data_IF_191913411772
#
_entry.id   IF_191913411772
#
_cell.length_a   1.000
_cell.length_b   1.000
_cell.length_c   1.000
_cell.angle_alpha   90.00
_cell.angle_beta   90.00
_cell.angle_gamma   90.00
#
_symmetry.space_group_name_H-M   'P 1'
#
loop_
_entity.id
_entity.type
_entity.pdbx_description
1 polymer ?
#
# COMPACT_ATOMS: atom_id res chain seq x y z
N UNK A 1 -60.88 -39.98 14.26
CA UNK A 1 -59.91 -40.02 13.93
C UNK A 1 -59.77 -38.33 13.04
N UNK A 2 -58.36 -37.93 14.07
CA UNK A 2 -57.75 -36.75 14.46
C UNK A 2 -57.01 -36.66 13.51
N UNK A 3 -57.20 -35.90 12.20
CA UNK A 3 -55.73 -35.34 11.28
C UNK A 3 -55.07 -34.08 12.14
N UNK A 4 -53.83 -34.80 12.21
CA UNK A 4 -52.80 -33.72 12.59
C UNK A 4 -51.91 -33.58 11.37
N UNK A 5 -52.25 -32.43 11.44
CA UNK A 5 -51.66 -31.20 10.28
C UNK A 5 -50.09 -31.38 10.80
N UNK A 6 -49.18 -31.64 10.40
CA UNK A 6 -47.67 -30.95 10.56
C UNK A 6 -47.42 -29.69 9.44
N UNK A 7 -47.55 -28.94 10.13
CA UNK A 7 -46.46 -27.44 9.88
C UNK A 7 -45.34 -27.76 9.44
N UNK A 8 -44.35 -27.55 8.53
CA UNK A 8 -43.47 -27.67 8.37
C UNK A 8 -42.75 -25.65 8.23
N UNK A 9 -42.07 -25.25 9.32
CA UNK A 9 -41.75 -24.16 9.13
C UNK A 9 -40.43 -23.95 8.79
N UNK A 10 -40.29 -23.89 7.73
CA UNK A 10 -38.97 -23.50 6.53
C UNK A 10 -38.46 -22.31 7.25
N UNK A 11 -37.19 -21.86 7.83
CA UNK A 11 -36.62 -21.03 8.69
C UNK A 11 -35.93 -20.66 7.70
N UNK A 12 -36.14 -19.70 6.13
CA UNK A 12 -35.10 -18.98 5.59
C UNK A 12 -34.49 -18.33 5.94
N UNK A 13 -33.04 -19.14 6.56
CA UNK A 13 -32.03 -18.17 7.09
C UNK A 13 -31.35 -17.24 6.02
N UNK A 14 -31.72 -16.01 6.00
CA UNK A 14 -30.66 -14.91 5.27
C UNK A 14 -29.51 -14.60 5.42
N UNK A 15 -28.84 -15.71 5.07
CA UNK A 15 -27.27 -15.06 4.71
C UNK A 15 -26.83 -14.06 4.61
N UNK A 16 -27.21 -13.02 5.41
CA UNK A 16 -26.27 -11.52 4.81
C UNK A 16 -24.96 -12.07 4.40
N UNK A 17 -24.45 -12.40 3.31
CA UNK A 17 -22.78 -12.04 2.87
C UNK A 17 -22.54 -10.96 3.07
N UNK A 18 -21.79 -10.59 4.56
CA UNK A 18 -20.83 -9.44 4.93
C UNK A 18 -19.93 -9.41 3.49
N UNK A 19 -20.11 -9.26 2.55
CA UNK A 19 -18.98 -8.89 1.74
C UNK A 19 -17.84 -7.77 2.58
N UNK A 20 -16.97 -8.07 3.01
CA UNK A 20 -15.97 -7.22 3.42
C UNK A 20 -15.58 -6.32 2.38
N UNK A 21 -15.52 -5.51 2.16
CA UNK A 21 -14.91 -4.46 1.15
C UNK A 21 -13.61 -4.41 0.38
N UNK A 22 -13.26 -5.32 -0.50
CA UNK A 22 -11.58 -5.38 -0.88
C UNK A 22 -10.93 -4.25 -0.84
N UNK A 23 -9.96 -4.38 -0.18
CA UNK A 23 -8.95 -3.16 -0.06
C UNK A 23 -8.12 -3.03 -1.52
N UNK A 24 -8.16 -1.66 -1.98
CA UNK A 24 -8.01 -1.19 -3.31
C UNK A 24 -6.54 -0.79 -3.19
N UNK A 25 -5.49 -1.42 -4.36
CA UNK A 25 -4.15 -1.56 -4.18
C UNK A 25 -4.09 -0.20 -4.79
N UNK A 26 -2.93 0.89 -3.76
CA UNK A 26 -2.61 2.35 -4.02
C UNK A 26 -1.52 1.96 -5.84
N UNK A 27 -2.11 2.11 -6.84
CA UNK A 27 -1.84 2.22 -8.38
C UNK A 27 -1.81 3.77 -9.18
N UNK A 28 -0.40 3.86 -9.67
CA UNK A 28 -0.43 5.24 -10.38
C UNK A 28 -0.12 4.90 -11.63
N UNK A 29 -0.29 5.53 -12.78
CA UNK A 29 0.04 5.21 -14.07
C UNK A 29 -1.39 4.75 -15.12
N UNK A 30 -0.85 4.09 -15.62
CA UNK A 30 -2.31 3.46 -16.76
C UNK A 30 -2.87 1.63 -16.27
N UNK A 31 -3.64 1.71 -15.42
CA UNK A 31 -4.02 0.30 -15.35
C UNK A 31 -3.14 -0.55 -16.08
N UNK A 32 -3.66 -0.36 -18.01
CA UNK A 32 -3.69 -1.60 -18.72
C UNK A 32 -2.60 -1.30 -19.32
N UNK A 33 -1.11 -0.56 -18.62
CA UNK A 33 0.55 -0.31 -18.85
C UNK A 33 0.58 -1.88 -19.62
N UNK A 34 1.69 -1.83 -20.51
CA UNK A 34 2.23 -3.21 -20.49
C UNK A 34 3.29 -3.28 -19.84
N UNK A 35 4.19 -2.19 -19.17
CA UNK A 35 5.23 -1.91 -18.15
C UNK A 35 4.69 -2.02 -16.85
N UNK A 36 4.49 -2.91 -15.61
CA UNK A 36 4.34 -2.87 -14.32
C UNK A 36 5.36 -3.03 -13.59
N UNK A 37 5.44 -2.10 -13.00
CA UNK A 37 6.28 -1.31 -11.75
C UNK A 37 5.74 -2.32 -10.53
N UNK A 38 6.70 -2.79 -9.84
CA UNK A 38 6.33 -2.73 -8.28
C UNK A 38 7.26 -2.79 -7.68
N UNK A 39 6.77 -1.53 -6.12
CA UNK A 39 7.48 -0.92 -5.37
C UNK A 39 7.07 -1.39 -4.20
N UNK A 40 8.04 -2.44 -3.54
CA UNK A 40 8.06 -3.01 -2.07
C UNK A 40 8.67 -1.75 -1.13
N UNK A 41 8.07 -1.02 -0.11
CA UNK A 41 8.39 -0.32 0.62
C UNK A 41 7.96 -0.25 2.29
N UNK A 42 8.74 0.26 2.55
CA UNK A 42 8.15 0.70 4.05
C UNK A 42 8.35 2.26 4.39
N UNK A 43 7.31 2.75 5.26
CA UNK A 43 6.84 3.99 5.50
C UNK A 43 8.51 4.63 6.41
N UNK A 44 8.65 4.10 7.68
CA UNK A 44 9.89 4.25 8.35
C UNK A 44 11.33 4.11 7.31
N UNK A 45 11.23 3.80 6.14
CA UNK A 45 12.86 3.75 5.87
C UNK A 45 13.19 4.51 4.89
N UNK A 46 14.45 5.31 5.14
CA UNK A 46 15.23 6.41 4.64
C UNK A 46 15.34 6.48 3.27
N UNK A 47 15.72 4.80 2.46
CA UNK A 47 15.98 4.50 1.53
C UNK A 47 14.27 5.14 0.16
N UNK A 48 13.42 4.61 1.18
CA UNK A 48 12.64 4.81 -0.20
C UNK A 48 11.69 6.33 0.67
N UNK A 49 11.71 7.13 1.33
CA UNK A 49 11.78 8.38 0.88
C UNK A 49 12.96 9.11 0.18
N UNK A 50 14.05 8.37 -0.23
CA UNK A 50 14.95 8.59 -0.94
C UNK A 50 14.52 8.50 -2.38
N UNK A 51 13.84 7.25 -2.52
CA UNK A 51 13.78 6.67 -3.69
C UNK A 51 12.16 7.66 -3.93
N UNK A 52 11.44 8.07 -3.59
CA UNK A 52 10.23 8.86 -3.42
C UNK A 52 10.87 10.56 -4.31
N UNK A 53 11.99 10.75 -3.47
CA UNK A 53 12.80 12.08 -3.58
C UNK A 53 13.29 11.85 -4.90
N UNK A 54 14.06 11.56 -5.12
CA UNK A 54 15.50 11.40 -6.41
C UNK A 54 14.89 10.87 -7.61
N UNK A 55 13.88 9.32 -7.11
CA UNK A 55 14.09 8.73 -8.61
C UNK A 55 12.07 8.70 -9.03
N UNK A 56 11.12 8.80 -8.12
CA UNK A 56 10.25 8.48 -8.46
C UNK A 56 9.33 9.71 -9.47
N UNK A 57 9.67 11.08 -8.79
CA UNK A 57 8.90 12.25 -9.08
C UNK A 57 9.16 12.29 -11.15
N UNK A 58 10.74 11.75 -11.90
CA UNK A 58 11.09 11.63 -12.90
C UNK A 58 10.71 10.73 -13.58
N UNK A 59 10.55 9.19 -13.35
CA UNK A 59 9.62 8.02 -13.18
C UNK A 59 8.17 8.22 -13.54
N UNK A 60 7.52 9.09 -12.40
CA UNK A 60 6.00 9.54 -12.55
C UNK A 60 5.57 10.87 -13.89
N UNK A 61 7.05 11.64 -14.13
CA UNK A 61 6.71 12.24 -15.33
C UNK A 61 6.92 11.42 -16.65
N UNK A 62 7.63 10.74 -16.80
CA UNK A 62 8.17 10.14 -18.21
C UNK A 62 7.23 8.79 -18.74
N UNK A 63 7.04 7.93 -17.39
CA UNK A 63 6.53 6.84 -17.52
C UNK A 63 4.96 6.55 -17.29
N UNK A 64 4.68 6.93 -15.78
CA UNK A 64 3.18 6.52 -15.40
C UNK A 64 2.22 7.67 -16.08
N UNK A 65 3.05 9.13 -16.20
CA UNK A 65 1.32 10.05 -16.92
C UNK A 65 1.18 10.14 -18.27
N UNK A 66 2.31 9.34 -18.73
CA UNK A 66 2.32 9.16 -19.99
C UNK A 66 1.87 8.08 -20.85
N UNK A 67 1.33 6.87 -19.57
CA UNK A 67 0.62 5.95 -20.00
C UNK A 67 1.70 4.36 -20.39
N UNK A 68 2.63 5.06 -20.33
CA UNK A 68 4.13 3.65 -20.50
C UNK A 68 3.92 2.75 -19.63
N UNK A 69 3.96 3.42 -18.21
CA UNK A 69 4.15 2.24 -17.34
C UNK A 69 2.73 2.45 -16.27
N UNK A 70 2.49 2.01 -15.57
CA UNK A 70 2.24 1.99 -13.98
C UNK A 70 3.17 1.19 -12.97
N UNK A 71 2.93 1.89 -11.74
CA UNK A 71 3.44 1.31 -10.37
C UNK A 71 2.69 0.90 -9.37
N UNK A 72 2.87 -0.17 -9.05
CA UNK A 72 1.92 -0.73 -7.45
C UNK A 72 2.60 -0.29 -6.56
N UNK A 73 2.35 -0.10 -5.70
CA UNK A 73 2.95 0.29 -3.92
C UNK A 73 2.46 -0.53 -3.29
N UNK A 74 3.33 -1.57 -2.85
CA UNK A 74 3.15 -2.41 -1.86
C UNK A 74 3.72 -2.38 -0.84
N UNK A 75 3.20 -2.65 0.14
CA UNK A 75 3.71 -2.54 1.86
C UNK A 75 4.90 -3.86 1.88
N UNK A 76 6.15 -3.39 2.53
CA UNK A 76 6.84 -3.93 3.23
C UNK A 76 7.28 -3.11 4.87
N UNK A 77 6.45 -3.48 5.64
CA UNK A 77 7.11 -2.75 6.92
C UNK A 77 7.61 -3.10 7.61
N UNK A 78 9.17 -2.57 7.78
CA UNK A 78 10.21 -2.96 8.78
C UNK A 78 10.23 -2.84 10.19
N UNK A 79 9.38 -2.51 10.38
CA UNK A 79 8.78 -2.52 12.00
C UNK A 79 7.23 -1.85 12.26
N UNK A 80 6.98 -1.44 13.38
CA UNK A 80 5.61 -1.15 14.35
C UNK A 80 4.74 0.07 13.71
N UNK A 81 6.00 1.10 13.55
CA UNK A 81 5.25 2.49 12.72
C UNK A 81 5.50 2.25 11.54
N UNK A 82 6.25 1.52 10.62
CA UNK A 82 5.56 1.44 9.38
C UNK A 82 4.38 0.82 9.31
N UNK A 83 4.27 -0.51 9.89
CA UNK A 83 2.86 -1.09 9.52
C UNK A 83 1.95 -0.36 9.89
N UNK A 84 1.77 0.70 11.02
CA UNK A 84 0.55 1.53 11.22
C UNK A 84 0.44 2.44 10.43
N UNK A 85 1.33 2.86 9.87
CA UNK A 85 1.36 3.89 8.66
C UNK A 85 1.09 3.60 7.05
N UNK A 86 1.07 2.58 7.17
CA UNK A 86 0.99 1.30 5.71
C UNK A 86 -0.82 1.23 6.07
N UNK A 87 -1.21 0.82 7.15
CA UNK A 87 -2.58 1.44 7.32
C UNK A 87 -3.10 2.00 7.06
N UNK A 88 -2.82 3.18 7.65
CA UNK A 88 -2.93 4.64 7.59
C UNK A 88 -3.11 5.08 6.37
N UNK A 89 -1.89 4.76 5.22
CA UNK A 89 -1.67 5.15 3.46
C UNK A 89 -3.05 4.12 2.75
N UNK A 90 -3.84 3.07 3.45
CA UNK A 90 -4.39 2.55 2.58
C UNK A 90 -6.14 2.88 3.01
N UNK A 91 -6.15 3.32 4.21
CA UNK A 91 -7.40 3.94 4.71
C UNK A 91 -8.69 4.15 3.94
N UNK A 92 -8.48 5.75 3.34
CA UNK A 92 -9.30 5.83 2.02
C UNK A 92 -9.78 5.16 1.50
N UNK A 93 -9.30 3.53 1.09
CA UNK A 93 -9.39 3.10 0.08
C UNK A 93 -9.77 2.92 -1.68
N UNK A 94 -9.47 4.25 -1.87
CA UNK A 94 -9.31 4.73 -3.01
C UNK A 94 -8.41 4.25 -4.14
N UNK A 95 -7.70 3.78 -3.61
CA UNK A 95 -6.40 3.30 -4.24
C UNK A 95 -5.52 4.28 -4.91
N UNK A 96 -5.72 5.62 -4.63
CA UNK A 96 -4.80 6.52 -4.79
C UNK A 96 -3.57 6.87 -4.06
N UNK A 97 -2.68 7.60 -4.46
CA UNK A 97 -1.36 7.41 -3.49
C UNK A 97 -1.24 8.63 -2.43
N UNK A 98 -1.98 9.89 -2.22
CA UNK A 98 -2.21 11.23 -2.01
C UNK A 98 -1.45 11.29 -0.27
N UNK A 99 -2.14 9.99 0.26
CA UNK A 99 -1.60 9.97 1.57
C UNK A 99 -0.03 8.93 1.63
N UNK A 100 0.10 8.43 0.93
CA UNK A 100 1.97 7.61 0.37
C UNK A 100 2.26 8.27 0.22
N UNK A 101 2.41 9.60 -0.53
CA UNK A 101 3.49 10.17 -0.79
C UNK A 101 3.79 11.39 -0.08
N UNK A 102 2.45 11.76 0.74
CA UNK A 102 2.55 13.06 1.59
C UNK A 102 3.39 12.34 2.23
N UNK A 103 3.46 11.18 2.96
CA UNK A 103 4.09 10.54 4.16
C UNK A 103 5.42 10.52 3.88
N UNK A 104 6.18 9.92 2.78
CA UNK A 104 7.11 10.23 2.10
C UNK A 104 8.14 11.45 2.38
N UNK A 105 7.30 12.43 1.39
CA UNK A 105 8.00 13.36 0.99
C UNK A 105 8.11 14.18 2.29
N UNK A 106 7.21 13.89 3.86
CA UNK A 106 7.33 14.46 5.01
C UNK A 106 7.80 13.40 6.19
N UNK A 107 8.38 12.42 5.56
CA UNK A 107 8.93 11.21 6.52
C UNK A 107 9.54 12.01 7.94
N UNK A 108 10.47 13.01 8.02
CA UNK A 108 11.29 13.51 9.12
C UNK A 108 10.19 14.27 9.61
N UNK A 109 9.26 14.90 9.30
CA UNK A 109 8.46 15.09 10.44
C UNK A 109 7.52 14.25 10.99
N UNK A 110 6.65 13.29 10.73
CA UNK A 110 6.04 12.03 11.80
C UNK A 110 6.96 10.92 12.43
N UNK A 111 7.91 10.40 10.97
CA UNK A 111 9.09 8.81 11.89
C UNK A 111 10.28 10.00 13.19
N UNK A 112 9.13 10.28 14.54
CA UNK A 112 9.63 10.18 15.41
C UNK A 112 9.33 9.91 16.70
N UNK A 113 9.96 9.89 17.63
CA UNK A 113 9.30 9.06 19.46
C UNK A 113 10.57 7.94 19.03
N UNK A 114 10.14 7.43 21.03
CA UNK A 114 10.53 6.12 21.33
C UNK A 114 9.89 5.54 21.93
N UNK A 115 8.73 5.58 21.70
CA UNK A 115 7.65 4.64 21.87
C UNK A 115 6.58 4.53 20.83
N UNK A 116 5.50 3.67 20.40
CA UNK A 116 4.96 3.71 19.30
C UNK A 116 3.66 4.29 19.34
N UNK A 117 3.32 4.76 20.93
CA UNK A 117 2.09 5.88 21.13
C UNK A 117 2.78 7.08 20.47
N UNK A 118 3.61 7.35 21.17
CA UNK A 118 4.51 8.33 20.40
C UNK A 118 4.51 8.61 19.05
N UNK A 119 4.82 7.42 18.08
CA UNK A 119 5.11 7.57 16.94
C UNK A 119 3.52 7.89 16.44
N UNK A 120 2.78 6.87 16.63
CA UNK A 120 1.07 7.28 15.97
C UNK A 120 0.95 8.43 16.49
N UNK A 121 1.04 9.14 17.90
CA UNK A 121 0.64 10.20 17.93
C UNK A 121 1.36 11.39 16.68
N UNK A 122 2.43 11.45 17.00
CA UNK A 122 2.83 11.95 15.43
C UNK A 122 2.97 12.20 14.57
N UNK A 123 2.46 10.46 13.71
CA UNK A 123 1.69 10.83 12.64
C UNK A 123 0.16 11.14 12.25
N UNK A 124 -0.55 11.00 13.28
CA UNK A 124 -2.27 11.41 13.58
C UNK A 124 -1.87 13.01 13.16
N UNK A 125 -1.05 13.95 14.20
CA UNK A 125 -1.10 15.37 14.16
C UNK A 125 -0.02 15.69 12.68
N UNK A 126 0.47 14.91 11.96
CA UNK A 126 0.99 15.14 10.94
C UNK A 126 -0.01 15.32 9.52
N UNK A 127 -0.93 13.99 9.85
CA UNK A 127 -1.99 13.55 8.70
C UNK A 127 -2.88 15.01 9.42
N UNK A 128 -3.32 15.57 10.07
CA UNK A 128 -4.06 16.69 10.53
C UNK A 128 -3.78 17.84 10.30
N UNK A 129 -2.33 17.94 9.95
CA UNK A 129 -1.76 19.30 9.93
C UNK A 129 -1.54 19.34 7.97
N UNK A 130 -1.36 18.11 7.39
CA UNK A 130 -1.84 18.03 6.17
C UNK A 130 -3.18 17.99 5.72
N UNK A 131 -3.73 18.39 6.05
CA UNK A 131 -5.69 18.43 5.89
C UNK A 131 -6.04 17.46 6.08
N UNK A 132 -5.59 15.88 6.31
CA UNK A 132 -6.20 14.57 5.77
C UNK A 132 -6.63 14.34 6.70
N UNK A 133 -8.29 14.34 6.54
CA UNK A 133 -9.20 13.65 7.24
C UNK A 133 -9.66 11.80 7.62
N UNK A 134 -9.14 12.01 8.31
CA UNK A 134 -8.68 9.94 8.78
C UNK A 134 -8.98 9.87 9.96
N UNK A 135 -10.07 9.11 10.60
CA UNK A 135 -10.26 8.42 11.55
C UNK A 135 -9.21 7.56 11.89
N UNK A 136 -8.33 7.85 12.62
CA UNK A 136 -6.79 7.02 12.80
C UNK A 136 -7.01 6.31 13.57
N UNK A 137 -8.11 5.75 14.61
CA UNK A 137 -8.06 4.40 14.83
C UNK A 137 -8.82 3.59 14.67
N UNK A 138 -10.15 4.15 14.03
CA UNK A 138 -10.36 3.17 12.71
C UNK A 138 -9.93 2.61 11.74
N UNK A 139 -8.56 3.18 11.51
CA UNK A 139 -7.69 2.94 10.13
C UNK A 139 -6.43 1.81 10.47
N UNK A 140 -6.29 2.45 11.83
CA UNK A 140 -4.94 1.32 12.69
C UNK A 140 -6.14 0.02 13.02
N UNK A 141 -6.53 -0.23 13.42
CA UNK A 141 -7.48 -0.97 13.95
C UNK A 141 -8.46 -1.82 12.95
N UNK A 142 -8.57 -1.29 11.47
CA UNK A 142 -9.01 -2.31 10.37
C UNK A 142 -8.15 -3.61 10.16
N UNK A 143 -9.09 -4.35 10.45
CA UNK A 143 -8.52 -6.01 10.12
C UNK A 143 -8.45 -6.32 8.51
N UNK A 144 -9.17 -5.91 7.57
CA UNK A 144 -9.24 -6.01 6.33
C UNK A 144 -7.51 -4.92 6.19
N UNK A 145 -7.97 -4.10 6.16
CA UNK A 145 -6.50 -3.45 5.69
C UNK A 145 -5.12 -4.00 6.28
N UNK A 146 -5.37 -4.69 8.15
CA UNK A 146 -4.07 -5.11 8.39
C UNK A 146 -3.61 -6.33 7.69
N UNK A 147 -4.62 -7.27 7.22
CA UNK A 147 -4.71 -8.42 6.50
C UNK A 147 -3.64 -8.44 5.02
N UNK A 148 -3.88 -7.31 4.56
CA UNK A 148 -3.76 -7.15 3.38
C UNK A 148 -2.34 -6.25 3.47
N UNK A 149 -2.04 -5.37 4.31
CA UNK A 149 -0.49 -5.21 4.56
C UNK A 149 0.25 -6.17 4.86
N UNK A 150 -0.23 -7.08 5.86
CA UNK A 150 0.73 -8.33 6.18
C UNK A 150 0.53 -9.10 4.90
N UNK A 151 -0.40 -9.47 3.71
CA UNK A 151 -0.25 -10.06 2.87
C UNK A 151 0.39 -9.74 1.62
N UNK A 152 0.90 -8.02 1.75
CA UNK A 152 1.78 -7.81 0.84
C UNK A 152 2.93 -8.41 1.19
N UNK A 153 3.52 -8.12 2.75
CA UNK A 153 4.81 -7.90 3.14
C UNK A 153 5.20 -10.06 2.90
N UNK A 154 4.10 -10.58 3.02
CA UNK A 154 4.46 -11.98 3.11
C UNK A 154 4.74 -12.31 2.02
N UNK A 155 3.93 -12.12 0.74
CA UNK A 155 4.12 -12.26 -0.78
C UNK A 155 5.50 -12.27 -0.94
N UNK A 156 6.07 -11.07 -0.74
CA UNK A 156 7.29 -10.06 -1.10
C UNK A 156 8.13 -11.30 -0.66
N UNK A 157 8.32 -11.16 0.16
CA UNK A 157 8.98 -12.01 1.31
C UNK A 157 9.59 -13.52 0.44
N UNK A 158 7.81 -14.30 0.56
CA UNK A 158 8.16 -15.58 -0.15
C UNK A 158 8.23 -15.66 -1.52
N UNK A 159 7.28 -14.74 -2.70
CA UNK A 159 7.60 -14.75 -3.73
C UNK A 159 8.63 -14.12 -4.82
N UNK A 160 9.60 -12.81 -4.32
CA UNK A 160 10.19 -12.33 -4.85
C UNK A 160 11.29 -12.13 -3.51
N UNK A 161 11.48 -13.32 -2.97
CA UNK A 161 12.57 -13.39 -1.85
C UNK A 161 13.15 -11.40 -1.60
N UNK A 162 12.11 -10.78 -0.99
CA UNK A 162 12.41 -9.17 -0.16
C UNK A 162 12.85 -9.18 0.98
N UNK A 163 14.15 -8.87 1.01
CA UNK A 163 14.79 -8.90 2.42
C UNK A 163 15.34 -7.47 2.73
N UNK A 164 14.71 -6.37 1.67
CA UNK A 164 15.12 -4.96 2.10
C UNK A 164 13.92 -4.06 1.39
N UNK A 165 13.97 -2.74 1.58
CA UNK A 165 13.71 -1.75 0.91
C UNK A 165 13.87 -0.73 0.84
N UNK A 166 13.61 -0.06 -0.37
CA UNK A 166 13.18 -0.08 -1.65
C UNK A 166 13.49 -1.41 -1.91
N UNK A 167 12.38 -2.02 -2.66
CA UNK A 167 12.97 -3.30 -3.72
C UNK A 167 12.01 -3.02 -4.90
N UNK A 168 12.58 -2.68 -5.97
CA UNK A 168 11.75 -2.72 -7.16
C UNK A 168 12.10 -4.01 -8.16
N UNK A 169 10.59 -4.26 -8.58
CA UNK A 169 9.95 -5.84 -9.44
C UNK A 169 9.41 -4.54 -10.99
N UNK A 170 10.23 -5.21 -11.69
CA UNK A 170 9.57 -4.98 -13.54
C UNK A 170 9.23 -6.05 -13.96
N UNK A 171 7.92 -6.15 -14.65
CA UNK A 171 6.99 -6.96 -15.23
C UNK A 171 7.97 -8.36 -14.16
N UNK A 172 7.62 -8.67 -13.31
CA UNK A 172 7.93 -9.95 -12.17
C UNK A 172 9.54 -10.06 -12.39
N UNK A 173 10.16 -9.28 -12.67
CA UNK A 173 11.57 -9.14 -12.54
C UNK A 173 12.42 -8.63 -11.55
N UNK A 174 12.91 -8.59 -10.59
CA UNK A 174 13.97 -7.50 -9.58
C UNK A 174 14.66 -7.05 -10.10
N UNK A 175 14.90 -5.90 -9.76
CA UNK A 175 15.60 -4.54 -10.61
C UNK A 175 17.07 -4.84 -9.47
N UNK A 176 17.89 -5.33 -9.96
CA UNK A 176 19.29 -5.76 -9.20
C UNK A 176 20.36 -4.50 -9.51
N UNK A 177 20.05 -3.35 -10.10
CA UNK A 177 20.75 -2.28 -10.23
C UNK A 177 21.11 -1.59 -9.42
N UNK A 178 21.55 -0.96 -8.86
CA UNK A 178 21.78 0.73 -7.72
C UNK A 178 20.45 1.39 -8.48
N UNK A 179 19.26 1.12 -7.34
CA UNK A 179 18.60 1.78 -7.60
C UNK A 179 18.46 3.73 -7.53
N UNK A 180 18.58 3.87 -8.99
CA UNK A 180 18.30 5.31 -9.53
C UNK A 180 18.06 6.05 -10.68
N UNK A 181 17.64 6.91 -11.36
CA UNK A 181 16.72 7.11 -12.33
C UNK A 181 17.42 6.31 -13.55
N UNK A 182 18.86 7.39 -13.59
CA UNK A 182 18.99 6.78 -14.91
C UNK A 182 19.24 5.26 -15.05
N UNK A 183 19.86 4.24 -14.43
CA UNK A 183 19.30 3.01 -13.99
C UNK A 183 18.11 2.07 -14.44
N UNK A 184 16.92 2.96 -14.07
CA UNK A 184 15.59 2.52 -13.67
C UNK A 184 15.30 2.76 -15.00
N UNK A 185 15.62 4.27 -15.92
CA UNK A 185 15.20 4.40 -17.01
C UNK A 185 15.87 3.53 -18.22
N UNK A 186 16.81 3.00 -17.95
CA UNK A 186 17.58 2.16 -19.23
C UNK A 186 17.20 0.89 -19.20
N UNK A 187 15.93 0.68 -18.21
CA UNK A 187 15.61 -0.82 -17.74
C UNK A 187 14.14 -0.99 -18.22
N UNK A 188 13.34 0.19 -18.37
CA UNK A 188 12.22 0.74 -18.74
C UNK A 188 12.48 1.10 -20.77
N UNK A 189 13.27 1.52 -21.08
CA UNK A 189 13.67 1.52 -22.18
C UNK A 189 13.63 0.46 -22.89
N UNK A 190 14.19 -0.94 -22.66
CA UNK A 190 14.11 -2.00 -23.37
C UNK A 190 13.11 -2.50 -23.60
N UNK A 191 12.35 -2.27 -22.61
CA UNK A 191 10.51 -2.73 -22.77
C UNK A 191 9.37 -2.56 -23.87
N UNK A 192 9.58 -0.85 -24.27
CA UNK A 192 8.85 -0.32 -25.13
C UNK A 192 9.45 -0.78 -26.29
#
# INVERSE_FOLDING_TARGET
>A
MRKIILIAIIVLGSFSNLNAEEVKRIIVGNKDAKITIIAFESLTCSHCANFHKDVYPELKKEYLDTGLAKIEFRHFPLDIAAFNASKIAQCKNDGNADILESLYANQQKWVKGSSIEEANKNLQIFLKNEGFSIDFESCVNNKNIEDFVLNDRIEGAKNFKISSTPTIIINNKKFEKKLNYKNLKKALEKMI
#
